data_IF_108353340076
#
_entry.id   IF_108353340076
#
_cell.length_a   1.000
_cell.length_b   1.000
_cell.length_c   1.000
_cell.angle_alpha   90.00
_cell.angle_beta   90.00
_cell.angle_gamma   90.00
#
_symmetry.space_group_name_H-M   'P 1'
#
loop_
_entity.id
_entity.type
_entity.pdbx_description
1 polymer ?
#
# COMPACT_ATOMS: atom_id res chain seq x y z
N UNK A 1 -22.02 26.77 -8.50
CA UNK A 1 -21.30 27.12 -9.45
C UNK A 1 -20.49 25.63 -9.28
N UNK A 2 -20.16 24.81 -9.18
CA UNK A 2 -19.46 23.56 -9.35
C UNK A 2 -19.82 23.02 -10.75
N UNK A 3 -20.74 22.80 -11.40
CA UNK A 3 -21.02 22.34 -12.64
C UNK A 3 -20.64 22.64 -14.07
N UNK A 4 -20.60 24.62 -13.44
CA UNK A 4 -19.55 25.37 -15.20
C UNK A 4 -18.57 24.80 -14.98
N UNK A 5 -17.67 24.76 -14.02
CA UNK A 5 -16.00 24.58 -14.46
C UNK A 5 -15.50 23.49 -15.13
N UNK A 6 -16.69 21.78 -14.67
CA UNK A 6 -16.43 20.48 -15.19
C UNK A 6 -16.80 20.22 -16.38
N UNK A 7 -18.11 21.21 -17.46
CA UNK A 7 -18.37 21.12 -18.20
C UNK A 7 -17.22 21.17 -19.28
N UNK A 8 -16.27 22.32 -19.41
CA UNK A 8 -15.19 22.39 -19.93
C UNK A 8 -13.81 21.96 -20.34
N UNK A 9 -13.66 20.60 -19.16
CA UNK A 9 -12.30 19.77 -19.35
C UNK A 9 -12.72 18.54 -20.55
N UNK A 10 -11.34 18.83 -20.90
CA UNK A 10 -11.59 17.18 -21.97
C UNK A 10 -11.27 16.30 -21.59
N UNK A 11 -11.76 15.30 -21.94
CA UNK A 11 -11.82 13.98 -20.99
C UNK A 11 -9.88 13.57 -20.74
N UNK A 12 -9.11 13.74 -21.45
CA UNK A 12 -7.48 13.72 -21.05
C UNK A 12 -7.15 14.88 -19.57
N UNK A 13 -8.01 15.99 -19.75
CA UNK A 13 -7.36 16.95 -18.54
C UNK A 13 -8.08 16.63 -17.48
N UNK A 14 -9.22 15.93 -17.56
CA UNK A 14 -9.91 15.43 -16.37
C UNK A 14 -9.43 13.91 -15.61
N UNK A 15 -8.84 12.78 -16.46
CA UNK A 15 -7.31 12.03 -15.89
C UNK A 15 -6.76 12.90 -15.61
N UNK A 16 -6.06 13.21 -16.11
CA UNK A 16 -4.89 14.51 -15.61
C UNK A 16 -5.40 15.20 -14.45
N UNK A 17 -6.10 15.64 -14.13
CA UNK A 17 -6.67 16.60 -12.58
C UNK A 17 -6.94 15.65 -11.67
N UNK A 18 -7.61 14.59 -12.65
CA UNK A 18 -8.30 13.27 -11.17
C UNK A 18 -6.15 12.79 -10.84
N UNK A 19 -5.96 12.53 -11.33
CA UNK A 19 -4.38 11.60 -11.17
C UNK A 19 -3.61 12.51 -10.30
N UNK A 20 -3.49 13.84 -10.85
CA UNK A 20 -2.46 14.43 -10.15
C UNK A 20 -3.50 14.79 -8.80
N UNK A 21 -5.00 15.24 -8.45
CA UNK A 21 -5.43 15.71 -7.24
C UNK A 21 -5.74 14.22 -6.29
N UNK A 22 -5.56 13.38 -7.30
CA UNK A 22 -5.80 11.79 -5.93
C UNK A 22 -4.08 11.24 -5.37
N UNK A 23 -2.84 11.68 -6.51
CA UNK A 23 -1.76 11.17 -6.15
C UNK A 23 -1.95 11.98 -4.67
N UNK A 24 -1.85 13.49 -4.89
CA UNK A 24 -1.33 14.63 -3.97
C UNK A 24 -2.18 14.41 -3.02
N UNK A 25 -2.99 13.66 -3.03
CA UNK A 25 -4.61 13.70 -1.71
C UNK A 25 -3.57 12.57 -0.73
N UNK A 26 -3.22 11.96 -1.46
CA UNK A 26 -2.77 10.53 -1.11
C UNK A 26 -1.40 10.60 -0.27
N UNK A 27 -0.27 11.36 -1.01
CA UNK A 27 1.36 11.76 -0.86
C UNK A 27 1.14 12.72 -0.06
N UNK A 28 -0.21 13.84 0.44
CA UNK A 28 -0.34 14.53 1.67
C UNK A 28 -0.52 13.47 2.77
N UNK A 29 -1.51 12.71 2.74
CA UNK A 29 -2.30 12.11 3.87
C UNK A 29 -0.76 11.20 4.40
N UNK A 30 0.67 10.74 3.74
CA UNK A 30 1.65 10.23 3.97
C UNK A 30 2.04 10.92 5.27
N UNK A 31 2.38 12.36 4.85
CA UNK A 31 2.72 13.26 6.28
C UNK A 31 2.38 12.75 7.46
N UNK A 32 1.22 12.51 7.54
CA UNK A 32 0.58 12.03 9.12
C UNK A 32 0.61 10.58 9.36
N UNK A 33 1.78 9.60 8.38
CA UNK A 33 1.80 8.49 8.78
C UNK A 33 3.25 7.94 8.83
N UNK A 34 3.74 8.63 7.51
CA UNK A 34 5.44 8.03 7.64
C UNK A 34 6.32 8.79 8.76
N UNK A 35 6.80 9.66 8.61
CA UNK A 35 7.51 10.65 9.18
C UNK A 35 8.21 10.07 10.40
N UNK A 36 7.15 9.34 11.48
CA UNK A 36 7.82 8.77 12.57
C UNK A 36 8.68 7.21 12.67
N UNK A 37 8.58 6.77 11.24
CA UNK A 37 9.29 5.61 10.92
C UNK A 37 11.29 6.11 10.55
N UNK A 38 11.16 7.37 9.90
CA UNK A 38 12.11 8.16 10.29
C UNK A 38 13.32 7.59 11.04
N UNK A 39 12.99 8.24 12.08
CA UNK A 39 13.75 7.86 13.55
C UNK A 39 13.81 6.84 13.96
N UNK A 40 14.51 6.22 14.85
CA UNK A 40 15.18 5.33 15.78
C UNK A 40 14.60 4.49 16.77
N UNK A 41 13.97 6.09 17.73
CA UNK A 41 14.29 6.20 18.63
C UNK A 41 15.02 5.76 19.81
N UNK A 42 16.36 6.34 19.84
CA UNK A 42 17.57 5.70 20.89
C UNK A 42 17.54 6.32 21.92
N UNK A 43 17.50 5.05 22.70
CA UNK A 43 17.86 5.73 24.02
C UNK A 43 16.61 5.80 24.84
N UNK A 44 15.28 5.67 23.88
CA UNK A 44 14.02 5.66 24.87
C UNK A 44 13.91 4.05 25.31
N UNK A 45 13.27 4.23 26.50
CA UNK A 45 13.09 2.78 27.48
C UNK A 45 12.04 1.79 26.31
N UNK A 46 12.07 0.09 26.35
CA UNK A 46 11.28 0.09 25.64
C UNK A 46 9.83 -0.17 26.10
N UNK A 47 8.59 -0.64 25.31
CA UNK A 47 7.30 -0.05 25.78
C UNK A 47 7.10 -1.26 26.67
N UNK A 48 7.75 -2.69 26.50
CA UNK A 48 7.22 -3.75 27.19
C UNK A 48 8.44 -4.50 27.20
N UNK A 49 8.79 -5.32 27.97
CA UNK A 49 10.26 -6.30 27.59
C UNK A 49 9.87 -7.38 26.44
N UNK A 50 10.94 -6.86 26.27
CA UNK A 50 11.12 -7.45 24.82
C UNK A 50 10.47 -6.86 23.39
N UNK A 51 9.79 -5.63 23.75
CA UNK A 51 9.33 -5.22 22.85
C UNK A 51 9.63 -3.66 22.31
N UNK A 52 10.79 -3.35 21.75
CA UNK A 52 11.52 -1.84 21.14
C UNK A 52 9.93 -0.80 21.10
N UNK A 53 10.83 0.50 21.50
CA UNK A 53 9.76 1.48 21.76
C UNK A 53 8.87 1.76 20.13
N UNK A 54 9.98 1.74 19.43
CA UNK A 54 9.79 1.82 17.66
C UNK A 54 8.80 1.15 17.31
N UNK A 55 8.76 -0.27 17.39
CA UNK A 55 8.40 -1.60 17.10
C UNK A 55 7.13 -1.44 17.96
N UNK A 56 6.68 -1.16 19.35
CA UNK A 56 5.23 -0.69 19.77
C UNK A 56 4.42 0.37 18.88
N UNK A 57 5.42 1.57 18.20
CA UNK A 57 4.77 2.92 17.80
C UNK A 57 3.98 1.79 16.59
N UNK A 58 4.72 1.52 15.39
CA UNK A 58 4.46 0.96 14.49
C UNK A 58 3.57 -0.10 14.42
N UNK A 59 3.47 -1.20 15.49
CA UNK A 59 2.39 -2.17 16.30
C UNK A 59 1.16 -1.35 15.97
N UNK A 60 1.02 -0.63 16.89
CA UNK A 60 0.06 0.03 17.38
C UNK A 60 -0.73 0.75 16.14
N UNK A 61 0.00 1.46 15.28
CA UNK A 61 -0.24 2.10 14.07
C UNK A 61 -1.14 1.20 13.08
N UNK A 62 -0.74 0.05 12.59
CA UNK A 62 -1.08 -1.04 11.69
C UNK A 62 -1.75 -1.94 12.37
N UNK A 63 -2.07 -2.08 13.84
CA UNK A 63 -3.34 -2.70 14.60
C UNK A 63 -4.62 -1.37 14.07
N UNK A 64 -3.99 0.46 14.19
CA UNK A 64 -5.10 0.62 13.61
C UNK A 64 -5.62 0.87 12.38
N UNK A 65 -4.78 0.91 11.07
CA UNK A 65 -5.09 0.18 10.41
C UNK A 65 -5.67 -0.94 9.73
N UNK A 66 -5.49 -2.04 10.42
CA UNK A 66 -6.79 -3.70 10.58
C UNK A 66 -7.48 -3.12 10.66
N UNK A 67 -8.03 -2.57 12.15
CA UNK A 67 -9.54 -1.92 12.43
C UNK A 67 -10.00 -1.42 11.64
N UNK A 68 -9.15 -0.07 11.55
CA UNK A 68 -10.02 0.65 10.12
C UNK A 68 -10.75 -0.35 8.94
N UNK A 69 -9.92 -1.47 9.03
CA UNK A 69 -10.27 -2.19 7.56
C UNK A 69 -11.23 -3.15 8.07
N UNK A 70 -11.84 -3.46 9.02
CA UNK A 70 -12.47 -4.43 9.22
C UNK A 70 -13.81 -3.16 9.48
N UNK A 71 -13.84 -2.28 9.87
CA UNK A 71 -14.89 -0.83 10.10
C UNK A 71 -14.96 -1.01 8.72
N UNK A 72 -14.49 -0.06 7.74
CA UNK A 72 -14.13 0.11 6.54
C UNK A 72 -15.18 0.04 5.26
N UNK A 73 -15.30 -2.01 5.80
CA UNK A 73 -16.31 -2.50 4.82
C UNK A 73 -17.53 -2.35 4.90
N UNK A 74 -18.10 -1.89 5.96
CA UNK A 74 -19.50 -1.47 5.82
C UNK A 74 -19.89 0.26 5.91
N UNK A 75 -18.63 0.91 6.57
CA UNK A 75 -18.64 2.36 6.50
C UNK A 75 -18.93 2.72 4.78
N UNK A 76 -17.11 2.40 4.40
CA UNK A 76 -16.73 3.30 2.72
C UNK A 76 -18.19 2.31 1.80
N UNK A 77 -18.78 1.43 2.58
CA UNK A 77 -19.99 1.13 1.18
C UNK A 77 -21.05 2.19 1.74
N UNK A 78 -21.17 2.24 2.26
CA UNK A 78 -22.27 3.71 2.87
C UNK A 78 -21.99 4.86 2.24
N UNK A 79 -20.68 4.94 2.25
CA UNK A 79 -20.70 6.40 1.59
C UNK A 79 -20.54 6.35 0.25
N UNK A 80 -21.92 7.55 -0.03
CA UNK A 80 -22.33 7.69 -1.35
C UNK A 80 -21.36 8.93 -2.18
N UNK A 81 -21.64 9.20 -2.94
CA UNK A 81 -20.57 10.34 -3.38
C UNK A 81 -20.79 11.84 -2.67
N UNK A 82 -21.85 12.15 -2.15
CA UNK A 82 -21.53 13.19 -0.83
C UNK A 82 -20.93 12.95 0.03
N UNK A 83 -20.62 13.89 0.61
CA UNK A 83 -19.57 13.96 2.01
C UNK A 83 -17.89 13.57 1.89
N UNK A 84 -17.48 12.96 0.71
CA UNK A 84 -16.62 12.35 0.83
C UNK A 84 -15.45 13.34 0.59
N UNK A 85 -15.26 14.75 0.74
CA UNK A 85 -13.91 15.69 0.52
C UNK A 85 -14.47 15.52 2.50
N UNK A 86 -15.66 16.24 3.06
CA UNK A 86 -15.38 16.18 4.33
C UNK A 86 -14.97 14.76 4.87
N UNK A 87 -15.14 13.89 4.88
CA UNK A 87 -15.18 12.79 5.19
C UNK A 87 -13.38 12.35 5.07
N UNK A 88 -12.70 13.06 4.06
CA UNK A 88 -11.18 12.82 4.20
C UNK A 88 -10.18 13.76 4.86
N UNK A 89 -11.16 15.34 5.00
CA UNK A 89 -10.47 16.10 5.97
C UNK A 89 -10.53 15.49 7.67
N UNK A 90 -12.04 15.44 7.61
CA UNK A 90 -11.99 15.18 8.81
C UNK A 90 -11.29 13.78 9.99
N UNK A 91 -11.34 12.62 8.90
CA UNK A 91 -10.74 12.07 9.54
C UNK A 91 -8.53 11.90 9.36
N UNK A 92 -8.59 13.07 8.54
CA UNK A 92 -7.01 12.85 8.72
C UNK A 92 -6.88 14.14 9.72
N UNK A 93 -7.68 15.04 10.01
CA UNK A 93 -7.71 16.04 11.28
C UNK A 93 -7.73 15.40 12.64
N UNK A 94 -8.68 13.92 12.81
CA UNK A 94 -8.20 13.69 14.09
C UNK A 94 -6.88 12.57 13.80
N UNK A 95 -6.64 12.35 12.60
CA UNK A 95 -5.00 11.22 12.83
C UNK A 95 -3.78 12.59 13.19
N UNK A 96 -4.33 13.74 12.91
CA UNK A 96 -3.33 15.01 13.28
C UNK A 96 -3.70 15.34 14.53
N UNK A 97 -4.41 15.13 15.07
CA UNK A 97 -5.15 15.53 16.47
C UNK A 97 -4.13 14.65 17.78
N UNK A 98 -4.47 13.24 17.18
CA UNK A 98 -3.82 11.94 17.58
C UNK A 98 -2.26 12.53 17.54
N UNK A 99 -1.64 12.49 16.91
CA UNK A 99 0.10 13.01 16.42
C UNK A 99 0.22 14.25 17.31
N UNK A 100 -0.51 15.14 17.75
CA UNK A 100 -0.19 16.44 18.69
C UNK A 100 -0.39 15.34 20.21
N UNK A 101 -1.85 14.54 20.45
CA UNK A 101 -1.60 14.10 21.51
C UNK A 101 -0.33 13.08 22.32
N UNK A 102 0.69 12.16 20.78
CA UNK A 102 1.66 11.52 21.05
C UNK A 102 2.51 12.57 21.52
N UNK A 103 2.71 13.86 20.97
CA UNK A 103 3.90 15.11 21.19
C UNK A 103 3.79 14.91 22.88
N UNK A 104 2.79 15.30 23.18
CA UNK A 104 2.11 15.95 24.70
C UNK A 104 2.37 14.75 25.55
N UNK A 105 2.31 13.00 25.38
CA UNK A 105 2.36 12.27 26.24
C UNK A 105 3.39 11.80 26.59
N UNK A 106 4.18 11.03 27.54
CA UNK A 106 5.11 10.44 27.90
C UNK A 106 5.74 9.69 27.23
N UNK A 107 6.62 9.04 26.93
CA UNK A 107 7.07 8.11 26.71
C UNK A 107 6.98 6.71 28.21
N UNK A 108 7.06 6.26 27.73
CA UNK A 108 6.44 4.97 26.26
C UNK A 108 5.21 5.10 26.09
N UNK A 109 4.61 5.90 26.62
CA UNK A 109 2.83 5.52 26.50
C UNK A 109 2.45 6.16 26.01
N UNK A 110 3.14 7.61 25.20
CA UNK A 110 2.24 8.02 23.63
C UNK A 110 2.46 7.24 22.59
N UNK A 111 3.15 6.02 22.65
CA UNK A 111 2.76 5.08 21.58
C UNK A 111 1.50 4.94 20.98
N UNK A 112 0.62 4.56 21.99
CA UNK A 112 -0.49 4.28 21.86
C UNK A 112 -1.61 5.23 21.29
N UNK A 113 -0.68 6.61 20.81
CA UNK A 113 -2.09 7.27 20.35
C UNK A 113 -1.60 7.00 18.89
N UNK A 114 -0.80 5.91 18.34
CA UNK A 114 -0.59 6.30 17.18
C UNK A 114 -2.09 4.76 16.56
N UNK A 115 -2.29 3.99 17.36
CA UNK A 115 -3.76 3.35 17.44
C UNK A 115 -4.76 4.57 16.59
N UNK A 116 -4.93 5.26 17.21
CA UNK A 116 -6.00 6.56 17.60
C UNK A 116 -5.59 7.64 15.96
N UNK A 117 -4.32 7.65 15.24
CA UNK A 117 -3.66 7.69 14.23
C UNK A 117 -3.48 6.77 13.18
N UNK A 118 -3.83 5.69 13.32
CA UNK A 118 -4.16 4.66 12.04
C UNK A 118 -5.61 4.35 11.53
N UNK A 119 -6.07 3.97 12.51
CA UNK A 119 -7.63 3.97 12.50
C UNK A 119 -8.38 5.16 11.61
N UNK A 120 -8.29 5.97 11.53
CA UNK A 120 -8.93 7.43 10.92
C UNK A 120 -8.33 6.87 9.19
N UNK A 121 -6.59 7.04 9.30
CA UNK A 121 -6.32 7.06 7.99
C UNK A 121 -6.03 5.64 7.35
N UNK A 122 -7.12 4.42 8.04
CA UNK A 122 -6.62 3.22 6.91
C UNK A 122 -7.94 3.36 6.11
N UNK A 123 -8.83 4.26 5.86
CA UNK A 123 -9.73 4.48 5.13
C UNK A 123 -9.54 5.53 3.93
N UNK A 124 -8.43 6.44 3.97
CA UNK A 124 -8.45 7.59 3.07
C UNK A 124 -7.86 7.10 2.05
N UNK A 125 -7.64 6.16 1.49
CA UNK A 125 -7.46 5.04 0.17
C UNK A 125 -8.22 4.64 -0.31
N UNK A 126 -9.68 4.54 -0.04
CA UNK A 126 -10.22 3.88 -0.26
C UNK A 126 -11.42 5.31 -1.02
N UNK A 127 -11.54 6.16 -0.06
CA UNK A 127 -12.11 7.71 -0.10
C UNK A 127 -11.66 8.14 -1.54
N UNK A 128 -10.17 7.93 -1.45
CA UNK A 128 -9.58 8.82 -2.77
C UNK A 128 -9.92 8.45 -4.02
N UNK A 129 -9.57 6.89 -3.92
CA UNK A 129 -10.10 6.04 -4.84
C UNK A 129 -11.21 5.98 -5.43
N UNK A 130 -12.27 6.19 -4.67
CA UNK A 130 -13.71 6.60 -4.95
C UNK A 130 -14.19 7.07 -5.82
N UNK A 131 -13.17 8.81 -6.05
CA UNK A 131 -13.36 9.80 -6.83
C UNK A 131 -12.87 9.37 -8.22
N UNK A 132 -11.82 8.50 -8.41
CA UNK A 132 -11.09 7.88 -9.64
C UNK A 132 -11.30 6.62 -10.30
N UNK A 133 -12.55 6.02 -9.57
CA UNK A 133 -13.13 4.69 -9.64
C UNK A 133 -14.46 4.76 -10.79
N UNK A 134 -14.56 3.75 -11.32
CA UNK A 134 -16.17 3.61 -12.34
C UNK A 134 -15.61 4.20 -13.66
N UNK A 135 -14.22 4.64 -13.86
CA UNK A 135 -13.74 5.57 -15.39
C UNK A 135 -13.14 4.17 -16.11
N UNK A 136 -13.38 4.83 -17.80
CA UNK A 136 -12.69 3.67 -18.52
C UNK A 136 -11.52 4.38 -17.77
N UNK A 137 -10.74 4.77 -17.70
CA UNK A 137 -8.97 5.30 -17.28
C UNK A 137 -8.77 4.48 -15.64
N UNK A 138 -9.88 4.09 -14.77
CA UNK A 138 -9.78 3.98 -13.60
C UNK A 138 -8.52 3.02 -12.90
N UNK A 139 -8.06 2.24 -14.34
CA UNK A 139 -6.97 1.46 -13.93
C UNK A 139 -5.67 2.28 -13.88
N UNK A 140 -5.43 3.50 -15.07
CA UNK A 140 -4.26 3.70 -14.85
C UNK A 140 -4.28 4.71 -13.63
N UNK A 141 -5.42 5.39 -13.43
CA UNK A 141 -5.46 6.04 -12.40
C UNK A 141 -5.14 5.35 -11.13
N UNK A 142 -5.90 3.80 -11.03
CA UNK A 142 -4.96 3.24 -9.19
C UNK A 142 -3.66 2.96 -9.92
N UNK A 143 -3.28 3.22 -11.00
CA UNK A 143 -1.81 2.79 -10.93
C UNK A 143 -0.89 4.09 -10.24
N UNK A 144 -1.07 5.30 -10.94
CA UNK A 144 -0.71 6.26 -10.25
C UNK A 144 -1.03 6.51 -8.78
N UNK A 145 -2.26 6.29 -8.15
CA UNK A 145 -2.26 6.22 -6.64
C UNK A 145 -1.42 5.16 -5.93
N UNK A 146 -1.39 3.75 -6.61
CA UNK A 146 -0.64 2.80 -5.98
C UNK A 146 1.08 3.47 -5.83
N UNK A 147 1.81 3.87 -7.21
CA UNK A 147 2.69 4.68 -7.21
C UNK A 147 3.05 5.89 -6.78
N UNK A 148 2.06 6.77 -5.60
CA UNK A 148 2.09 7.82 -4.80
C UNK A 148 2.58 7.13 -3.49
N UNK A 149 2.15 5.82 -3.24
CA UNK A 149 2.09 5.57 -1.59
C UNK A 149 3.74 5.02 -1.77
N UNK A 150 4.46 4.74 -2.96
CA UNK A 150 5.74 4.29 -2.73
C UNK A 150 6.85 5.89 -2.57
N UNK A 151 6.44 6.33 -3.25
CA UNK A 151 7.31 7.54 -3.57
C UNK A 151 6.71 8.84 -2.01
N UNK A 152 5.75 8.32 -2.11
CA UNK A 152 5.86 10.00 -0.44
C UNK A 152 5.86 8.93 0.74
N UNK A 153 6.21 7.77 0.71
CA UNK A 153 7.48 6.80 2.18
C UNK A 153 8.32 7.63 2.31
N UNK A 154 8.85 7.21 1.00
CA UNK A 154 10.63 8.18 1.14
C UNK A 154 10.24 9.38 1.39
N UNK A 155 9.88 10.66 0.72
CA UNK A 155 9.68 11.77 0.91
C UNK A 155 9.05 12.38 1.98
N UNK A 156 8.47 11.26 2.76
CA UNK A 156 7.77 11.85 3.76
C UNK A 156 8.70 11.62 5.54
N UNK A 157 9.92 10.78 4.86
CA UNK A 157 11.01 10.20 5.79
C UNK A 157 11.68 10.85 5.82
N UNK A 158 12.00 11.47 4.68
CA UNK A 158 13.09 12.46 4.15
C UNK A 158 13.08 13.86 4.80
N UNK A 159 11.59 14.40 4.59
CA UNK A 159 10.80 15.90 5.13
C UNK A 159 11.12 15.92 6.92
N UNK A 160 10.89 14.98 7.84
CA UNK A 160 10.99 14.22 9.01
C UNK A 160 12.28 14.37 9.25
N UNK A 161 13.39 13.77 9.00
CA UNK A 161 14.47 14.07 9.16
C UNK A 161 15.68 15.23 9.04
N UNK A 162 14.69 16.02 8.40
CA UNK A 162 15.49 17.35 7.92
C UNK A 162 14.76 18.33 9.08
N UNK A 163 13.36 18.22 9.02
CA UNK A 163 12.64 19.11 10.31
C UNK A 163 13.28 18.70 12.05
N UNK A 164 14.07 17.35 12.06
CA UNK A 164 14.68 16.89 13.02
C UNK A 164 15.89 18.18 13.19
N UNK A 165 16.80 17.74 11.70
CA UNK A 165 17.98 18.57 11.75
C UNK A 165 18.12 19.90 11.65
N UNK A 166 16.70 19.96 11.62
CA UNK A 166 16.75 21.57 11.48
C UNK A 166 15.61 21.83 13.36
N UNK A 167 15.86 21.33 14.22
CA UNK A 167 15.80 21.56 15.56
C UNK A 167 14.37 21.21 16.12
N UNK A 168 13.55 20.46 15.31
CA UNK A 168 12.17 20.09 15.79
C UNK A 168 12.61 18.91 16.82
N UNK A 169 11.69 18.89 17.45
CA UNK A 169 11.81 17.48 18.63
C UNK A 169 10.96 15.81 17.65
N UNK A 170 12.06 14.82 17.61
CA UNK A 170 11.31 13.88 17.35
C UNK A 170 10.30 13.68 17.66
N UNK A 171 9.36 14.04 19.23
CA UNK A 171 8.13 14.09 19.81
C UNK A 171 6.91 14.79 18.52
N UNK A 172 7.53 16.07 18.32
CA UNK A 172 6.53 16.86 17.42
C UNK A 172 6.82 16.58 15.93
N UNK A 173 7.69 16.39 15.31
CA UNK A 173 8.66 16.14 14.03
C UNK A 173 6.81 15.23 13.17
N UNK A 174 6.28 14.19 13.76
CA UNK A 174 5.01 13.75 12.55
C UNK A 174 3.39 14.51 12.79
N UNK A 175 3.26 15.82 13.75
CA UNK A 175 2.43 16.55 13.80
C UNK A 175 3.04 17.87 12.95
N UNK A 176 4.61 18.20 13.06
CA UNK A 176 4.89 19.11 12.42
C UNK A 176 4.91 18.89 10.70
N UNK A 177 5.40 17.96 10.29
CA UNK A 177 5.78 17.73 8.89
C UNK A 177 3.92 17.42 8.64
N UNK A 178 2.99 17.30 8.78
CA UNK A 178 1.16 17.15 8.94
C UNK A 178 1.19 18.32 8.62
N UNK A 179 1.64 19.44 9.36
CA UNK A 179 1.22 20.89 9.10
C UNK A 179 1.32 21.35 8.14
N UNK A 180 2.65 20.96 7.77
CA UNK A 180 3.06 21.36 6.21
C UNK A 180 2.51 20.96 5.08
N UNK A 181 1.99 19.62 5.00
CA UNK A 181 1.26 19.23 4.36
C UNK A 181 -0.43 19.23 3.79
N UNK A 182 -0.81 19.29 5.43
CA UNK A 182 -1.94 19.30 5.60
C UNK A 182 -2.71 20.75 4.24
N UNK A 183 -2.33 21.69 3.90
CA UNK A 183 -2.96 22.85 3.19
C UNK A 183 -2.58 22.10 1.90
N UNK A 184 -2.00 21.73 1.17
CA UNK A 184 -1.96 20.63 -0.30
C UNK A 184 -3.12 19.88 -0.23
N UNK A 185 -3.22 19.08 0.90
CA UNK A 185 -4.38 18.11 1.80
C UNK A 185 -5.44 18.70 0.91
N UNK A 186 -6.07 20.05 1.53
CA UNK A 186 -7.14 20.72 1.14
C UNK A 186 -7.32 21.15 -0.27
N UNK A 187 -6.48 21.76 -1.03
CA UNK A 187 -6.11 21.77 -2.01
C UNK A 187 -6.45 20.75 -3.06
N UNK A 188 -5.83 19.27 -2.76
CA UNK A 188 -5.91 18.28 -3.55
C UNK A 188 -7.67 18.00 -3.51
N UNK A 189 -8.19 17.62 -2.19
CA UNK A 189 -9.18 17.34 -1.69
C UNK A 189 -10.31 18.28 -2.73
N UNK A 190 -10.28 19.91 -2.45
CA UNK A 190 -10.78 20.94 -3.38
C UNK A 190 -11.11 20.33 -4.89
N UNK A 191 -9.91 19.83 -5.31
CA UNK A 191 -9.99 19.65 -6.94
C UNK A 191 -10.56 18.30 -7.35
N UNK A 192 -10.53 17.55 -6.57
CA UNK A 192 -11.35 15.92 -6.18
C UNK A 192 -12.65 16.22 -6.46
N UNK A 193 -13.40 17.32 -5.44
CA UNK A 193 -14.66 17.47 -5.36
C UNK A 193 -15.00 18.43 -6.69
N UNK A 194 -14.19 18.57 -7.90
CA UNK A 194 -14.45 19.75 -8.60
C UNK A 194 -14.74 18.26 -9.91
N UNK A 195 -14.36 17.41 -9.83
CA UNK A 195 -14.20 16.26 -10.69
C UNK A 195 -15.80 16.01 -11.21
N UNK A 196 -15.99 15.84 -12.61
CA UNK A 196 -17.18 15.43 -12.66
C UNK A 196 -18.14 14.29 -12.42
N UNK A 197 -18.81 13.86 -12.48
CA UNK A 197 -19.18 12.14 -12.29
C UNK A 197 -18.84 11.32 -13.79
N UNK A 198 -18.49 9.76 -13.50
CA UNK A 198 -18.49 9.16 -14.37
C UNK A 198 -19.54 9.59 -15.94
N UNK A 199 -19.18 9.21 -17.07
CA UNK A 199 -20.39 9.61 -18.02
C UNK A 199 -20.62 8.23 -17.93
N UNK A 200 -21.75 8.51 -18.87
CA UNK A 200 -22.68 6.67 -19.43
C UNK A 200 -21.51 5.69 -20.39
N UNK A 201 -20.15 6.13 -20.85
CA UNK A 201 -20.05 5.61 -21.39
C UNK A 201 -19.07 4.76 -20.65
N UNK A 202 -18.31 5.26 -19.43
CA UNK A 202 -17.67 4.75 -18.11
C UNK A 202 -18.63 3.85 -17.80
N UNK A 203 -20.08 3.99 -17.43
CA UNK A 203 -20.86 3.16 -16.86
C UNK A 203 -20.82 1.72 -17.75
N UNK A 204 -21.04 2.05 -18.91
CA UNK A 204 -21.40 0.98 -20.23
C UNK A 204 -20.15 0.15 -20.18
N UNK A 205 -19.25 0.62 -20.24
CA UNK A 205 -17.43 -0.35 -19.82
C UNK A 205 -17.65 -0.91 -18.67
N UNK A 206 -18.09 -0.68 -17.13
CA UNK A 206 -17.54 -1.35 -16.36
C UNK A 206 -18.45 -2.39 -16.14
N UNK A 207 -18.73 -3.67 -15.61
CA UNK A 207 -19.41 -4.23 -14.73
C UNK A 207 -19.79 -3.54 -13.37
N UNK A 208 -21.57 -3.32 -13.27
CA UNK A 208 -21.66 -2.91 -11.68
C UNK A 208 -21.29 -3.92 -10.84
N UNK A 209 -20.63 -3.07 -9.42
CA UNK A 209 -20.19 -4.10 -8.41
C UNK A 209 -20.81 -4.32 -7.47
N UNK A 210 -21.88 -5.44 -7.97
CA UNK A 210 -23.04 -5.99 -7.07
C UNK A 210 -22.11 -5.91 -5.36
N UNK A 211 -23.07 -5.69 -4.22
CA UNK A 211 -23.05 -5.79 -3.11
C UNK A 211 -22.93 -7.89 -2.86
N UNK A 212 -22.33 -8.29 -2.09
CA UNK A 212 -22.12 -10.20 -1.89
C UNK A 212 -22.45 -9.86 -0.78
N UNK A 213 -23.35 -10.79 -0.48
CA UNK A 213 -23.89 -11.67 0.79
C UNK A 213 -22.99 -12.41 1.31
N UNK A 214 -22.99 -12.69 2.69
CA UNK A 214 -22.04 -13.65 3.78
C UNK A 214 -22.03 -15.04 2.35
N UNK A 215 -23.05 -15.74 2.28
CA UNK A 215 -23.33 -16.87 1.85
C UNK A 215 -22.51 -16.99 0.25
N UNK A 216 -22.67 -15.79 -0.23
CA UNK A 216 -21.95 -15.97 -1.93
C UNK A 216 -20.41 -15.81 -1.62
N UNK A 217 -20.06 -14.82 -0.77
CA UNK A 217 -19.00 -14.90 -0.50
C UNK A 217 -17.90 -15.78 -0.26
N UNK A 218 -18.54 -16.70 0.93
CA UNK A 218 -18.55 -18.04 1.42
C UNK A 218 -18.10 -19.13 0.53
N UNK A 219 -19.15 -19.07 -0.72
CA UNK A 219 -19.43 -19.89 -1.59
C UNK A 219 -18.45 -19.64 -2.81
N UNK A 220 -17.94 -18.27 -3.05
CA UNK A 220 -16.69 -18.02 -3.91
C UNK A 220 -15.70 -18.50 -3.61
N UNK A 221 -15.25 -18.44 -2.54
CA UNK A 221 -14.08 -18.50 -1.44
C UNK A 221 -14.35 -20.03 -1.80
N UNK A 222 -14.78 -21.24 -1.27
CA UNK A 222 -14.79 -22.25 -1.63
C UNK A 222 -14.89 -22.78 -2.91
N UNK A 223 -15.41 -22.10 -3.59
CA UNK A 223 -15.50 -22.56 -5.05
C UNK A 223 -13.44 -22.51 -5.54
N UNK A 224 -13.16 -21.76 -5.56
CA UNK A 224 -11.49 -20.76 -5.64
C UNK A 224 -10.71 -20.80 -4.70
N UNK A 225 -10.88 -21.48 -3.77
CA UNK A 225 -10.00 -21.57 -2.54
C UNK A 225 -8.59 -21.73 -3.50
N UNK A 226 -8.57 -22.96 -4.29
CA UNK A 226 -7.18 -23.39 -4.77
C UNK A 226 -6.50 -22.08 -5.36
N UNK A 227 -7.02 -21.19 -5.92
CA UNK A 227 -6.25 -19.99 -6.67
C UNK A 227 -6.32 -19.20 -5.60
N UNK A 228 -7.05 -18.56 -4.58
CA UNK A 228 -7.02 -17.79 -3.81
C UNK A 228 -6.24 -17.78 -2.61
N UNK A 229 -6.30 -18.96 -1.97
CA UNK A 229 -5.31 -18.89 -0.80
C UNK A 229 -3.77 -18.67 -1.49
N UNK A 230 -2.94 -19.40 -2.39
CA UNK A 230 -2.00 -18.90 -2.42
C UNK A 230 -1.56 -17.35 -2.83
N UNK A 231 -3.01 -17.02 -3.66
CA UNK A 231 -2.38 -15.90 -3.30
C UNK A 231 -2.25 -14.55 -2.10
N UNK A 232 -3.30 -14.79 -1.94
CA UNK A 232 -3.41 -14.11 -0.65
C UNK A 232 -2.11 -14.18 0.56
N UNK A 233 -1.82 -15.90 0.74
CA UNK A 233 -0.34 -15.91 1.36
C UNK A 233 0.80 -15.47 0.89
N UNK A 234 0.96 -15.32 -0.35
CA UNK A 234 2.08 -14.51 -1.02
C UNK A 234 1.62 -13.30 -0.85
N UNK A 235 0.66 -12.26 -0.64
CA UNK A 235 0.18 -10.87 -0.41
C UNK A 235 0.76 -10.69 1.24
N UNK A 236 0.19 -11.42 1.71
CA UNK A 236 0.57 -11.65 3.20
C UNK A 236 2.24 -10.89 3.42
N UNK A 237 2.88 -12.20 2.78
CA UNK A 237 4.63 -12.24 3.05
C UNK A 237 5.19 -10.87 2.57
N UNK A 238 4.56 -10.17 0.93
CA UNK A 238 5.00 -9.21 0.73
C UNK A 238 4.14 -7.87 1.05
N UNK A 239 3.01 -7.98 2.01
CA UNK A 239 2.86 -7.09 2.70
C UNK A 239 3.74 -7.06 4.14
N UNK A 240 4.02 -8.36 4.77
CA UNK A 240 4.91 -7.56 6.28
C UNK A 240 6.32 -7.63 5.70
N UNK A 241 6.97 -7.86 4.34
CA UNK A 241 8.24 -7.79 3.94
C UNK A 241 8.68 -6.02 3.95
N UNK A 242 7.00 -5.30 3.00
CA UNK A 242 7.30 -3.88 2.40
C UNK A 242 7.20 -3.27 3.79
N UNK A 243 6.43 -3.69 4.45
CA UNK A 243 6.07 -2.95 6.26
C UNK A 243 6.93 -2.71 6.82
N UNK A 244 8.01 -4.12 6.47
CA UNK A 244 9.54 -4.02 7.37
C UNK A 244 10.75 -2.94 7.00
N UNK A 245 10.56 -3.50 5.44
CA UNK A 245 11.11 -2.71 4.46
C UNK A 245 11.32 -1.43 4.94
N UNK A 246 9.72 -1.11 4.81
CA UNK A 246 9.61 0.94 4.89
C UNK A 246 9.40 0.94 6.28
N UNK A 247 9.10 0.66 7.63
CA UNK A 247 8.95 0.80 8.35
C UNK A 247 10.64 1.44 9.48
N UNK A 248 11.30 0.14 9.00
CA UNK A 248 12.90 0.14 9.60
C UNK A 248 13.57 0.61 8.76
N UNK A 249 13.28 1.34 7.35
CA UNK A 249 14.56 1.19 6.71
C UNK A 249 15.63 2.25 7.19
N UNK A 250 15.64 3.06 8.16
CA UNK A 250 16.54 3.94 9.13
C UNK A 250 17.66 2.83 9.73
N UNK A 251 16.99 1.59 10.20
CA UNK A 251 17.83 0.51 10.57
C UNK A 251 18.63 0.05 9.54
N UNK A 252 18.32 -0.62 8.78
CA UNK A 252 18.21 -1.23 7.72
C UNK A 252 19.60 -0.31 6.55
N UNK A 253 19.43 1.07 6.47
CA UNK A 253 20.72 1.60 6.21
C UNK A 253 21.68 2.07 7.30
N UNK A 254 21.28 1.82 8.33
CA UNK A 254 22.76 1.82 9.48
C UNK A 254 23.60 0.78 9.87
N UNK A 255 22.59 -0.51 9.43
CA UNK A 255 23.05 -1.52 9.45
C UNK A 255 23.96 -2.08 7.91
N UNK A 256 23.69 -1.38 7.32
CA UNK A 256 23.86 -1.34 5.60
C UNK A 256 25.92 -0.68 5.51
N UNK A 257 25.88 0.23 6.62
CA UNK A 257 27.04 1.00 6.49
C UNK A 257 26.62 2.62 6.85
N UNK A 258 25.72 3.37 6.33
CA UNK A 258 25.19 4.34 6.17
C UNK A 258 24.63 5.23 7.42
N UNK A 259 24.80 6.65 7.54
CA UNK A 259 24.44 7.81 8.75
C UNK A 259 23.36 8.62 8.44
N UNK A 260 23.88 9.13 6.90
CA UNK A 260 23.10 10.62 6.51
C UNK A 260 22.23 10.02 5.37
N UNK A 261 21.24 9.54 5.90
CA UNK A 261 19.97 8.63 4.96
C UNK A 261 18.73 9.30 4.99
N UNK A 262 18.67 10.94 4.96
CA UNK A 262 17.42 11.74 5.09
C UNK A 262 17.39 11.32 3.17
N UNK A 263 18.52 11.95 2.28
CA UNK A 263 18.36 11.61 0.87
C UNK A 263 18.09 10.46 0.34
N UNK A 264 18.61 9.35 0.96
CA UNK A 264 18.52 8.07 1.22
C UNK A 264 16.95 7.72 0.71
N UNK A 265 16.11 7.95 1.94
CA UNK A 265 14.88 7.59 1.40
C UNK A 265 14.18 7.68 0.35
N UNK A 266 14.14 9.07 -0.33
CA UNK A 266 13.93 9.51 -1.30
C UNK A 266 14.48 9.00 -2.63
N UNK A 267 16.07 9.12 -2.53
CA UNK A 267 16.35 8.40 -4.07
C UNK A 267 16.44 6.89 -3.93
N UNK A 268 15.76 5.82 -2.83
CA UNK A 268 15.65 4.96 -3.42
C UNK A 268 14.02 4.14 -3.72
N UNK A 269 13.13 5.14 -3.39
CA UNK A 269 11.56 4.84 -3.40
C UNK A 269 11.38 5.44 -4.22
N UNK A 270 11.86 6.56 -5.54
CA UNK A 270 11.56 7.60 -6.34
C UNK A 270 11.77 6.84 -7.66
N UNK A 271 12.99 6.14 -7.90
CA UNK A 271 13.09 5.08 -9.08
C UNK A 271 12.68 3.61 -9.00
N UNK A 272 12.15 3.30 -7.95
CA UNK A 272 11.41 1.94 -7.43
C UNK A 272 9.97 2.61 -7.90
N UNK A 273 9.31 3.44 -7.57
CA UNK A 273 8.47 4.10 -8.11
C UNK A 273 7.51 4.55 -9.38
N UNK A 274 8.64 5.08 -10.21
CA UNK A 274 9.10 4.79 -11.64
C UNK A 274 8.87 3.46 -12.10
N UNK A 275 9.64 2.92 -11.91
CA UNK A 275 9.87 1.62 -12.62
C UNK A 275 8.75 0.88 -12.24
N UNK A 276 7.91 0.99 -11.56
CA UNK A 276 6.55 -0.14 -10.80
C UNK A 276 5.36 0.57 -11.25
N UNK A 277 5.46 1.92 -12.30
CA UNK A 277 4.75 2.87 -12.83
C UNK A 277 4.74 2.06 -14.31
N UNK A 278 5.80 2.03 -15.27
CA UNK A 278 6.03 1.66 -16.15
C UNK A 278 5.24 0.42 -16.51
N UNK A 279 5.78 -0.44 -15.51
CA UNK A 279 5.47 -1.87 -15.41
C UNK A 279 3.97 -2.15 -15.50
N UNK A 280 3.08 -1.27 -14.76
CA UNK A 280 1.63 -1.19 -14.67
C UNK A 280 1.00 -0.72 -16.03
N UNK A 281 1.80 0.49 -16.58
CA UNK A 281 1.18 0.77 -17.28
C UNK A 281 0.97 0.19 -18.62
N UNK A 282 2.31 -0.92 -19.04
CA UNK A 282 2.10 -1.47 -19.99
C UNK A 282 1.03 -2.58 -19.56
N UNK A 283 1.23 -3.23 -18.86
CA UNK A 283 0.02 -4.37 -18.48
C UNK A 283 -1.64 -3.58 -18.77
N UNK A 284 -1.42 -2.12 -18.61
CA UNK A 284 -2.83 -1.69 -18.95
C UNK A 284 -3.10 -2.30 -20.30
N UNK A 285 -2.31 -2.69 -20.97
CA UNK A 285 -2.65 -2.63 -22.81
C UNK A 285 -3.23 -4.34 -22.83
N UNK A 286 -3.03 -5.15 -22.17
CA UNK A 286 -3.36 -6.62 -22.45
C UNK A 286 -5.09 -6.62 -21.51
N UNK A 287 -5.42 -6.54 -22.93
CA UNK A 287 -7.18 -6.49 -23.27
C UNK A 287 -8.22 -7.83 -22.78
N UNK A 288 -7.53 -8.66 -22.46
CA UNK A 288 -7.96 -10.28 -22.25
C UNK A 288 -8.01 -10.59 -20.62
N UNK A 289 -9.04 -10.23 -20.31
CA UNK A 289 -8.76 -10.78 -18.75
C UNK A 289 -8.00 -11.57 -17.69
N UNK A 290 -7.87 -13.19 -18.82
CA UNK A 290 -7.63 -14.27 -18.38
C UNK A 290 -6.12 -13.72 -18.75
N UNK A 291 -5.39 -13.53 -19.85
CA UNK A 291 -3.84 -13.19 -20.44
C UNK A 291 -3.67 -12.27 -19.25
N UNK A 292 -4.23 -11.22 -19.09
CA UNK A 292 -3.61 -10.38 -17.95
C UNK A 292 -3.98 -10.44 -16.67
N UNK A 293 -4.71 -11.80 -16.16
CA UNK A 293 -4.48 -12.50 -14.80
C UNK A 293 -2.96 -12.94 -14.54
N UNK A 294 -2.73 -13.66 -15.91
CA UNK A 294 -1.75 -14.81 -15.72
C UNK A 294 0.00 -13.79 -15.92
N UNK A 295 -0.32 -12.79 -16.86
CA UNK A 295 0.57 -11.74 -16.95
C UNK A 295 0.69 -11.34 -15.12
N UNK A 296 0.36 -11.06 -14.54
CA UNK A 296 0.08 -10.15 -13.30
C UNK A 296 0.88 -11.35 -12.31
N UNK A 297 0.32 -12.80 -12.67
CA UNK A 297 0.88 -13.81 -11.85
C UNK A 297 2.03 -14.41 -12.65
N UNK A 298 2.58 -14.05 -13.26
CA UNK A 298 4.36 -13.98 -13.80
C UNK A 298 4.84 -12.77 -13.02
N UNK A 299 4.56 -11.11 -13.52
CA UNK A 299 5.20 -10.65 -12.53
C UNK A 299 4.83 -10.34 -11.06
N UNK A 300 4.24 -11.25 -10.28
CA UNK A 300 4.35 -11.43 -9.16
C UNK A 300 5.63 -12.17 -8.70
N UNK A 301 5.46 -13.82 -9.61
CA UNK A 301 6.89 -14.45 -9.61
C UNK A 301 7.78 -13.94 -9.97
N UNK A 302 8.06 -12.66 -10.85
CA UNK A 302 9.25 -12.01 -11.21
C UNK A 302 9.61 -10.97 -10.41
N UNK A 303 9.23 -10.31 -9.47
CA UNK A 303 9.20 -9.30 -8.69
C UNK A 303 9.82 -10.31 -7.43
N UNK A 304 9.45 -11.25 -6.97
CA UNK A 304 9.69 -12.54 -6.18
C UNK A 304 11.18 -13.10 -5.87
N UNK A 305 11.59 -13.34 -7.66
CA UNK A 305 12.71 -13.71 -7.99
C UNK A 305 13.79 -12.59 -8.03
N UNK A 306 13.27 -11.32 -8.85
CA UNK A 306 14.42 -10.46 -8.52
C UNK A 306 14.89 -9.90 -6.55
N UNK A 307 13.68 -10.00 -6.09
CA UNK A 307 14.02 -9.46 -4.27
C UNK A 307 14.73 -10.20 -3.90
N UNK A 308 15.31 -11.89 -4.58
CA UNK A 308 15.90 -12.97 -4.16
C UNK A 308 17.40 -12.87 -4.80
N UNK A 309 17.39 -12.43 -6.06
CA UNK A 309 18.39 -12.16 -6.35
C UNK A 309 19.31 -11.16 -6.36
N UNK A 310 18.24 -9.61 -6.26
CA UNK A 310 19.14 -8.42 -5.62
C UNK A 310 19.69 -8.64 -4.01
N UNK A 311 18.95 -9.87 -3.65
CA UNK A 311 19.49 -9.90 -2.18
C UNK A 311 20.54 -10.89 -2.23
N UNK A 312 20.82 -11.47 -3.20
CA UNK A 312 22.34 -12.22 -3.40
C UNK A 312 23.52 -11.55 -3.85
N UNK A 313 22.86 -10.74 -4.43
CA UNK A 313 24.10 -9.70 -4.86
C UNK A 313 24.75 -9.00 -4.03
N UNK A 314 23.45 -8.63 -2.80
CA UNK A 314 23.93 -7.84 -2.00
C UNK A 314 24.82 -8.87 -1.25
N UNK A 315 24.80 -9.78 -0.57
CA UNK A 315 25.47 -10.88 -0.03
C UNK A 315 26.26 -10.92 -0.47
N UNK A 316 26.80 -11.39 -1.69
CA UNK A 316 28.48 -11.41 -2.17
C UNK A 316 29.24 -10.27 -2.67
N UNK A 317 28.65 -9.14 -2.34
CA UNK A 317 29.22 -7.69 -2.10
C UNK A 317 29.26 -7.23 -3.90
N UNK A 318 28.30 -7.69 -4.68
CA UNK A 318 28.45 -7.61 -5.85
C UNK A 318 27.63 -5.95 -6.36
N UNK A 319 27.02 -5.87 -5.31
CA UNK A 319 26.35 -4.64 -5.49
C UNK A 319 26.13 -4.05 -4.00
N UNK A 320 26.26 -2.26 -4.14
CA UNK A 320 26.16 -1.61 -2.80
C UNK A 320 25.09 -1.80 -2.52
N UNK A 321 24.72 -1.48 -1.05
CA UNK A 321 23.62 -1.11 -0.19
C UNK A 321 22.38 -0.28 -0.63
N UNK A 322 22.61 0.76 -1.52
CA UNK A 322 21.62 1.75 -2.69
C UNK A 322 20.98 0.78 -3.62
N UNK A 323 21.90 0.47 -4.28
CA UNK A 323 21.53 -0.29 -5.49
C UNK A 323 20.76 -1.82 -5.36
N UNK A 324 21.05 -2.08 -3.89
CA UNK A 324 20.34 -3.48 -3.42
C UNK A 324 18.43 -3.05 -2.73
N UNK A 325 18.49 -2.00 -2.29
CA UNK A 325 17.70 -1.35 -1.90
C UNK A 325 16.94 -0.84 -2.87
N UNK A 326 17.33 -0.61 -3.86
CA UNK A 326 16.27 -0.25 -5.31
C UNK A 326 15.93 -1.69 -6.03
N UNK A 327 16.34 -2.28 -6.36
CA UNK A 327 16.71 -3.48 -7.04
C UNK A 327 15.45 -4.81 -6.25
N UNK A 328 15.85 -4.28 -4.96
CA UNK A 328 14.67 -6.04 -3.61
C UNK A 328 13.81 -4.77 -4.23
N UNK A 329 13.69 -3.29 -3.76
CA UNK A 329 12.17 -2.80 -3.51
C UNK A 329 11.68 -2.64 -4.75
N UNK A 330 12.15 -2.63 -5.80
CA UNK A 330 11.61 -3.14 -7.15
C UNK A 330 10.95 -4.37 -7.46
N UNK A 331 11.61 -5.07 -7.12
CA UNK A 331 11.19 -6.77 -7.05
C UNK A 331 9.78 -6.68 -6.53
N UNK A 332 10.29 -6.10 -4.78
CA UNK A 332 8.93 -6.39 -3.60
C UNK A 332 7.32 -5.64 -4.66
N UNK A 333 7.43 -4.48 -4.60
CA UNK A 333 6.53 -3.23 -4.91
C UNK A 333 5.91 -4.29 -6.60
N UNK A 334 7.03 -4.39 -7.66
CA UNK A 334 6.33 -5.05 -8.80
C UNK A 334 5.75 -6.31 -8.31
N UNK A 335 6.05 -7.16 -7.27
CA UNK A 335 4.71 -8.59 -7.14
C UNK A 335 3.84 -8.02 -5.68
N UNK A 336 3.94 -7.13 -5.04
CA UNK A 336 3.10 -6.49 -4.18
C UNK A 336 1.11 -5.40 -5.12
N UNK A 337 2.06 -4.54 -6.05
CA UNK A 337 1.05 -3.60 -6.75
C UNK A 337 -0.06 -4.39 -7.32
N UNK A 338 0.19 -5.19 -8.36
CA UNK A 338 -0.80 -5.82 -8.71
C UNK A 338 -2.23 -6.47 -8.28
N UNK A 339 -1.64 -6.63 -6.23
CA UNK A 339 -2.97 -7.39 -5.88
C UNK A 339 -4.08 -6.16 -5.27
N UNK A 340 -3.42 -4.53 -5.44
CA UNK A 340 -4.15 -3.48 -5.13
C UNK A 340 -4.98 -2.95 -5.83
N UNK A 341 -4.47 -3.40 -7.52
CA UNK A 341 -5.24 -2.46 -8.20
C UNK A 341 -5.71 -3.36 -8.96
N UNK A 342 -5.74 -5.04 -10.03
CA UNK A 342 -6.33 -5.20 -10.71
C UNK A 342 -6.11 -6.78 -10.29
N UNK A 343 -5.70 -7.36 -9.74
CA UNK A 343 -5.65 -8.35 -9.76
C UNK A 343 -6.68 -9.31 -9.33
N UNK A 344 -7.41 -8.85 -8.12
CA UNK A 344 -8.77 -9.85 -7.87
C UNK A 344 -9.88 -9.12 -8.60
N UNK A 345 -10.09 -7.83 -9.38
CA UNK A 345 -10.85 -7.88 -10.44
C UNK A 345 -10.38 -8.85 -11.87
N UNK A 346 -9.29 -8.69 -12.26
CA UNK A 346 -8.99 -10.12 -13.50
C UNK A 346 -9.50 -10.83 -13.26
N UNK A 347 -9.09 -11.43 -12.07
CA UNK A 347 -9.61 -12.83 -10.86
C UNK A 347 -10.86 -13.33 -11.42
N UNK A 348 -12.21 -12.17 -11.14
CA UNK A 348 -13.18 -12.17 -10.81
C UNK A 348 -13.84 -11.77 -12.36
N UNK A 349 -13.25 -11.38 -13.21
CA UNK A 349 -13.74 -11.09 -14.37
C UNK A 349 -13.28 -12.67 -15.35
N UNK A 350 -11.68 -13.45 -14.96
CA UNK A 350 -11.91 -14.48 -16.17
C UNK A 350 -12.43 -15.39 -15.04
N UNK A 351 -13.09 -15.46 -13.74
CA UNK A 351 -13.99 -16.52 -13.48
C UNK A 351 -15.46 -16.76 -14.22
N UNK A 352 -15.91 -15.50 -14.61
CA UNK A 352 -17.36 -15.49 -15.02
C UNK A 352 -18.06 -15.11 -14.16
N UNK A 353 -18.29 -15.39 -12.78
CA UNK A 353 -19.03 -14.68 -11.94
C UNK A 353 -19.43 -13.52 -11.30
N UNK A 354 -20.56 -12.92 -10.99
CA UNK A 354 -20.07 -11.53 -10.36
C UNK A 354 -19.54 -11.36 -9.23
N UNK A 355 -19.03 -11.04 -8.53
CA UNK A 355 -18.63 -10.72 -7.65
C UNK A 355 -17.59 -9.35 -6.84
N UNK A 356 -17.28 -9.34 -5.94
CA UNK A 356 -16.93 -8.03 -5.11
C UNK A 356 -15.56 -8.26 -4.90
N UNK A 357 -14.67 -7.54 -5.91
CA UNK A 357 -12.90 -7.72 -5.97
C UNK A 357 -12.61 -6.49 -4.63
N UNK A 358 -13.31 -5.61 -4.35
CA UNK A 358 -13.21 -5.16 -2.90
C UNK A 358 -13.14 -5.78 -1.75
N UNK A 359 -13.92 -6.88 -1.76
CA UNK A 359 -14.04 -7.82 -0.50
C UNK A 359 -12.79 -8.82 0.09
N UNK A 360 -11.93 -9.59 -1.63
CA UNK A 360 -10.73 -9.82 -1.85
C UNK A 360 -9.82 -8.66 -0.79
N UNK A 361 -9.77 -7.84 -1.83
CA UNK A 361 -8.76 -6.82 -1.16
C UNK A 361 -8.58 -6.55 0.19
N UNK A 362 -9.55 -6.31 0.79
CA UNK A 362 -10.10 -6.07 2.18
C UNK A 362 -9.54 -6.86 3.20
N UNK A 363 -10.05 -8.24 2.84
CA UNK A 363 -9.48 -9.48 2.98
C UNK A 363 -7.98 -10.09 3.59
N UNK A 364 -7.44 -9.80 2.26
CA UNK A 364 -6.04 -10.04 1.96
C UNK A 364 -5.42 -8.57 3.09
N UNK A 365 -5.81 -7.17 2.85
CA UNK A 365 -5.25 -6.60 3.69
C UNK A 365 -5.16 -6.62 4.98
N UNK A 366 -6.54 -6.99 5.65
CA UNK A 366 -6.11 -7.16 7.08
C UNK A 366 -5.58 -8.11 7.70
N UNK A 367 -5.42 -9.56 6.48
CA UNK A 367 -4.45 -10.42 6.66
C UNK A 367 -2.73 -9.89 6.62
N UNK A 368 -2.87 -9.30 5.48
CA UNK A 368 -1.70 -9.23 5.34
C UNK A 368 -1.19 -7.84 6.97
N UNK A 369 -1.96 -6.82 7.37
CA UNK A 369 -1.28 -6.37 8.58
C UNK A 369 -1.06 -7.33 9.60
N UNK A 370 -2.31 -8.59 9.96
CA UNK A 370 -1.65 -9.16 11.07
C UNK A 370 -0.28 -10.00 10.58
N UNK A 371 0.10 -9.99 9.81
CA UNK A 371 1.28 -11.01 9.10
C UNK A 371 2.86 -10.00 9.40
N UNK A 372 2.25 -8.36 9.00
CA UNK A 372 3.37 -7.29 9.55
C UNK A 372 3.51 -7.15 10.91
N UNK A 373 2.14 -7.37 11.89
CA UNK A 373 2.47 -7.22 13.26
C UNK A 373 3.26 -8.66 13.81
N UNK A 374 2.85 -9.60 13.58
CA UNK A 374 3.06 -10.90 13.77
C UNK A 374 4.55 -11.21 13.56
N UNK A 375 5.30 -10.53 12.13
CA UNK A 375 6.61 -10.49 11.87
C UNK A 375 7.64 -9.77 12.81
N UNK A 376 6.88 -8.44 13.31
CA UNK A 376 7.57 -7.40 14.07
C UNK A 376 7.75 -8.27 15.24
N UNK A 377 6.66 -8.83 15.77
CA UNK A 377 6.70 -9.41 17.45
C UNK A 377 7.37 -10.70 17.39
N UNK A 378 7.59 -11.38 16.01
CA UNK A 378 8.58 -12.62 16.10
C UNK A 378 10.17 -11.60 16.21
N UNK A 379 10.53 -11.29 15.69
CA UNK A 379 11.63 -10.55 15.58
C UNK A 379 12.14 -10.13 16.95
N UNK A 380 10.97 -9.55 17.23
CA UNK A 380 11.55 -8.96 19.03
C UNK A 380 11.32 -9.73 20.03
N UNK A 381 10.65 -10.92 19.51
CA UNK A 381 10.60 -11.96 21.16
C UNK A 381 11.97 -12.96 20.80
N UNK A 382 12.10 -13.39 19.40
CA UNK A 382 13.05 -14.53 19.47
C UNK A 382 14.25 -13.81 19.32
N UNK A 383 14.80 -12.63 20.29
CA UNK A 383 16.40 -12.01 20.32
C UNK A 383 16.80 -11.45 19.41
N UNK A 384 16.43 -11.50 17.91
CA UNK A 384 17.04 -10.56 16.82
C UNK A 384 17.49 -9.11 16.83
N UNK A 385 17.20 -8.99 18.32
CA UNK A 385 17.36 -7.33 18.39
C UNK A 385 18.70 -6.69 17.58
N UNK A 386 19.78 -7.37 17.67
CA UNK A 386 21.15 -6.74 16.90
C UNK A 386 21.09 -6.57 15.35
N UNK A 387 20.50 -7.68 14.70
CA UNK A 387 20.63 -7.87 13.37
C UNK A 387 19.96 -7.38 12.47
N UNK A 388 19.19 -6.34 12.34
CA UNK A 388 17.97 -6.09 11.50
C UNK A 388 18.49 -6.60 10.06
N UNK A 389 19.35 -6.24 9.86
CA UNK A 389 19.93 -6.71 8.42
C UNK A 389 20.08 -8.07 8.11
N UNK A 390 20.61 -8.59 9.08
CA UNK A 390 20.57 -10.45 8.93
C UNK A 390 19.06 -10.56 8.99
N UNK A 391 17.85 -10.38 9.62
CA UNK A 391 16.46 -10.54 9.96
C UNK A 391 15.77 -10.52 8.58
N UNK A 392 16.14 -9.23 7.96
CA UNK A 392 15.55 -9.03 6.66
C UNK A 392 15.90 -9.56 5.29
N UNK A 393 17.14 -9.60 5.53
CA UNK A 393 17.51 -10.99 4.10
C UNK A 393 17.22 -12.38 4.14
N UNK A 394 17.02 -12.75 5.84
CA UNK A 394 16.39 -14.14 5.33
C UNK A 394 15.29 -14.25 5.51
N UNK A 395 14.15 -13.12 5.71
CA UNK A 395 12.87 -12.62 5.50
C UNK A 395 12.86 -12.67 3.83
N UNK A 396 13.12 -12.12 3.32
CA UNK A 396 13.36 -12.15 1.73
C UNK A 396 13.65 -12.88 1.22
N UNK A 397 14.39 -13.88 1.73
CA UNK A 397 14.44 -15.02 0.91
C UNK A 397 13.06 -16.09 0.96
N UNK A 398 12.66 -16.06 2.47
CA UNK A 398 11.43 -16.73 2.67
C UNK A 398 10.37 -16.40 2.44
N UNK A 399 10.26 -15.02 2.25
CA UNK A 399 8.70 -14.68 1.21
C UNK A 399 9.58 -14.79 -0.27
N UNK A 400 10.66 -14.64 -0.74
CA UNK A 400 10.62 -14.90 -2.52
C UNK A 400 10.31 -16.21 -2.49
N UNK A 401 10.89 -17.74 -1.91
CA UNK A 401 10.56 -18.73 -1.74
C UNK A 401 8.81 -19.00 -2.00
N UNK A 402 7.73 -18.43 -0.80
CA UNK A 402 6.54 -18.49 -0.48
C UNK A 402 6.33 -18.18 -1.93
N UNK A 403 6.32 -16.90 -2.12
CA UNK A 403 5.55 -16.13 -3.55
C UNK A 403 5.78 -16.46 -4.93
N UNK A 404 6.93 -17.30 -5.15
CA UNK A 404 7.43 -17.84 -6.11
C UNK A 404 6.79 -19.31 -6.03
N UNK A 405 6.57 -20.26 -5.04
CA UNK A 405 6.10 -21.52 -4.78
C UNK A 405 4.53 -21.78 -5.09
N UNK A 406 4.23 -20.37 -4.51
CA UNK A 406 2.00 -20.37 -4.21
C UNK A 406 2.09 -19.71 -5.42
N UNK A 407 2.57 -18.56 -5.91
CA UNK A 407 2.60 -18.35 -7.73
C UNK A 407 2.40 -19.41 -8.53
N UNK A 408 3.54 -19.99 -8.32
CA UNK A 408 3.30 -21.07 -9.39
C UNK A 408 2.39 -22.01 -9.65
N UNK A 409 2.19 -22.38 -8.28
CA UNK A 409 0.98 -23.43 -8.17
C UNK A 409 -0.49 -22.50 -8.78
N UNK A 410 -0.28 -20.92 -8.37
CA UNK A 410 -2.07 -20.44 -8.82
C UNK A 410 -2.09 -19.73 -10.08
N UNK A 411 -0.93 -19.83 -10.78
CA UNK A 411 -0.37 -19.48 -12.57
C UNK A 411 -1.12 -20.66 -13.01
N UNK A 412 -0.43 -21.92 -12.41
CA UNK A 412 -0.57 -23.48 -12.99
C UNK A 412 -2.42 -23.89 -12.66
N UNK A 413 -2.77 -23.45 -11.58
CA UNK A 413 -4.50 -23.49 -11.40
C UNK A 413 -4.86 -22.72 -12.93
N UNK A 414 -4.57 -21.98 -12.32
CA UNK A 414 -5.20 -20.25 -13.41
C UNK A 414 -5.23 -20.83 -14.81
N UNK A 415 -4.25 -21.48 -15.47
CA UNK A 415 -4.15 -22.07 -16.79
C UNK A 415 -4.66 -23.11 -16.73
N UNK A 416 -5.04 -23.87 -15.80
CA UNK A 416 -5.76 -25.11 -16.45
C UNK A 416 -7.28 -25.56 -16.10
N UNK A 417 -7.81 -24.48 -15.19
CA UNK A 417 -9.06 -24.15 -14.90
C UNK A 417 -9.86 -23.36 -15.90
N UNK A 418 -9.00 -21.85 -16.35
CA UNK A 418 -9.75 -21.17 -16.79
C UNK A 418 -9.10 -21.27 -18.24
N UNK A 419 -8.31 -21.41 -19.01
CA UNK A 419 -7.71 -21.94 -20.25
C UNK A 419 -8.47 -22.65 -20.84
N UNK A 420 -8.71 -23.92 -20.26
CA UNK A 420 -9.75 -24.72 -20.78
C UNK A 420 -11.07 -24.37 -21.11
N UNK A 421 -11.81 -23.86 -20.63
CA UNK A 421 -13.26 -22.93 -20.76
C UNK A 421 -12.83 -21.89 -21.72
N UNK A 422 -11.95 -21.47 -21.71
CA UNK A 422 -11.57 -20.18 -22.66
C UNK A 422 -11.68 -21.23 -24.28
N UNK A 423 -11.42 -22.45 -24.34
CA UNK A 423 -11.16 -23.10 -25.69
C UNK A 423 -12.99 -23.78 -25.94
N UNK A 424 -13.83 -24.12 -24.84
CA UNK A 424 -15.27 -24.19 -25.11
C UNK A 424 -15.73 -23.04 -25.69
N UNK A 425 -15.54 -21.95 -25.57
CA UNK A 425 -16.34 -20.37 -25.56
C UNK A 425 -16.00 -19.82 -26.86
N UNK A 426 -14.78 -20.80 -27.57
CA UNK A 426 -14.66 -20.23 -29.39
C UNK A 426 -15.86 -20.66 -30.41
N UNK A 427 -16.79 -19.84 -30.66
CA UNK A 427 -17.83 -20.44 -31.92
C UNK A 427 -16.72 -20.31 -33.01
#
# INVERSE_FOLDING_TARGET
MKPKLASRLSRPAITAVGGIAGFTAYFSMYAFRKPVAADIFSGVAPFLDGLDYKSAVIIMQIAGYALSKLIGISVVAQFGRQGRGYAIIGLVSIAWVALILFALAPAPWNAVFFLLNGLPLGMIWGLVFSYLEGRRESDILGAVLCASFIFSSGVMKSVGEVMVQAGVSVWWMPAAVGGVFFPLLLISVWALEILPPPDRQDEAERMPRVPMFRAERMAMLRANWTMIFPLVVGYVMLTAIRDFRDNFAPELWHAAGYRDVAALFTESEAPVAIGVLVVLAALNRVRNNLAALQTMQALIILGAVMLAGATLAFRCGVISGLVWMILSGLGLYLAYTPFNAMLFDRMIAAIGKPGNSGFLIYVADAAGYCGSVAVIVLRNVCGAKENWLSFYVDFAYVTAAIVTGFGLVSLFVAHRRLGGRALVMRP
#
